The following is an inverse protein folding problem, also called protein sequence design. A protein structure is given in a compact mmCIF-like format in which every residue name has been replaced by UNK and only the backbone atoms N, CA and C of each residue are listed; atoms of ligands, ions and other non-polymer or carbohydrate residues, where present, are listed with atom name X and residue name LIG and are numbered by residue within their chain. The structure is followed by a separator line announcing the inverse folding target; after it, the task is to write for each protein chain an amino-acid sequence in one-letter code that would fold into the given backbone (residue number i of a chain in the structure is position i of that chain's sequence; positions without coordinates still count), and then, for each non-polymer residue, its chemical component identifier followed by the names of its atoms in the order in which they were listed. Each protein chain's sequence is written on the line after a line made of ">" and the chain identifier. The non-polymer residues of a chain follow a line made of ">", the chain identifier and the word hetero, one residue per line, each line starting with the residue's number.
data_IF_843471796752
#
_entry.id   IF_843471796752
#
_cell.length_a   1.000
_cell.length_b   1.000
_cell.length_c   1.000
_cell.angle_alpha   90.00
_cell.angle_beta   90.00
_cell.angle_gamma   90.00
#
_symmetry.space_group_name_H-M   'P 1'
#
loop_
_entity.id
_entity.type
_entity.pdbx_description
1 polymer ?
#
# COMPACT_ATOMS: atom_id res chain seq x y z
N UNK A 1 2.35 -16.47 -6.44
CA UNK A 1 3.46 -16.41 -6.04
C UNK A 1 3.26 -16.65 -4.64
N UNK A 2 4.15 -17.60 -4.05
CA UNK A 2 4.78 -18.22 -2.55
C UNK A 2 5.41 -17.27 -2.78
N UNK A 3 5.62 -16.03 -1.63
CA UNK A 3 6.30 -15.39 -1.05
C UNK A 3 7.45 -16.51 0.24
N UNK A 4 8.41 -17.13 -0.18
CA UNK A 4 9.12 -17.86 0.70
C UNK A 4 8.98 -17.10 1.88
N UNK A 5 9.23 -17.77 3.23
CA UNK A 5 9.72 -17.31 4.58
C UNK A 5 10.85 -16.78 4.16
N UNK A 6 11.27 -15.21 5.08
CA UNK A 6 12.04 -14.30 4.62
C UNK A 6 13.36 -15.11 5.33
N UNK A 7 14.64 -14.60 4.43
CA UNK A 7 15.80 -14.60 5.53
C UNK A 7 15.69 -14.73 7.08
N UNK A 8 16.38 -15.14 7.98
CA UNK A 8 16.72 -15.30 8.91
C UNK A 8 17.70 -13.99 9.47
N UNK A 9 17.75 -13.77 10.72
CA UNK A 9 18.76 -12.52 10.99
C UNK A 9 20.20 -13.29 10.60
N UNK A 10 20.49 -14.25 10.94
CA UNK A 10 21.94 -14.70 10.13
C UNK A 10 21.83 -15.41 9.23
N UNK A 11 21.02 -15.24 8.05
CA UNK A 11 21.59 -15.25 6.54
C UNK A 11 20.87 -13.98 5.88
N UNK A 12 20.81 -12.81 6.79
CA UNK A 12 20.94 -11.37 5.78
C UNK A 12 22.74 -10.93 5.87
N UNK A 13 23.34 -10.45 4.82
CA UNK A 13 24.44 -10.16 4.46
C UNK A 13 23.92 -8.53 4.21
N UNK A 14 25.18 -7.92 3.99
CA UNK A 14 25.77 -6.45 4.09
C UNK A 14 25.35 -6.03 2.31
N UNK A 15 24.82 -5.63 1.82
CA UNK A 15 24.02 -5.71 0.12
C UNK A 15 23.11 -6.01 -0.26
N UNK A 16 22.49 -6.71 0.38
CA UNK A 16 21.47 -7.75 0.67
C UNK A 16 20.18 -6.50 -0.34
N UNK A 17 19.10 -7.09 -1.05
CA UNK A 17 18.57 -5.90 -1.92
C UNK A 17 17.03 -6.91 -1.93
N UNK A 18 15.94 -6.70 -1.40
CA UNK A 18 14.50 -7.14 -2.37
C UNK A 18 13.68 -6.01 -2.61
N UNK A 19 12.99 -6.18 -3.03
CA UNK A 19 11.78 -5.59 -4.37
C UNK A 19 10.66 -6.14 -4.45
N UNK A 20 9.07 -5.61 -4.26
CA UNK A 20 8.00 -5.76 -4.21
C UNK A 20 6.75 -4.94 -4.98
N UNK A 21 6.66 -5.45 -6.07
CA UNK A 21 5.05 -4.54 -6.82
C UNK A 21 4.57 -5.10 -6.43
N UNK A 22 2.69 -4.16 -6.63
CA UNK A 22 1.69 -4.54 -6.75
C UNK A 22 1.05 -3.06 -7.53
N UNK A 23 -0.05 -3.93 -8.35
CA UNK A 23 -0.98 -2.87 -8.79
C UNK A 23 -2.07 -2.43 -7.74
N UNK A 24 -1.53 -0.98 -7.21
CA UNK A 24 -2.94 -0.49 -6.31
C UNK A 24 -4.05 -0.01 -7.08
N UNK A 25 -5.06 -0.80 -6.70
CA UNK A 25 -6.69 -0.29 -6.80
C UNK A 25 -7.01 0.15 -6.09
N UNK A 26 -8.54 0.36 -6.33
CA UNK A 26 -9.90 1.35 -5.20
C UNK A 26 -9.72 0.49 -4.67
N UNK A 27 -9.72 -1.32 -4.90
CA UNK A 27 -10.47 -2.11 -3.87
C UNK A 27 -9.03 -1.91 -2.47
N UNK A 28 -8.14 -1.88 -2.79
CA UNK A 28 -6.84 -1.81 -1.86
C UNK A 28 -6.98 -0.30 -0.63
N UNK A 29 -7.47 0.69 -1.69
CA UNK A 29 -8.08 2.08 -0.90
C UNK A 29 -9.08 1.48 0.47
N UNK A 30 -10.12 1.55 0.10
CA UNK A 30 -11.67 0.89 0.77
C UNK A 30 -10.91 -0.59 1.28
N UNK A 31 -10.18 -1.30 1.05
CA UNK A 31 -10.01 -2.14 2.31
C UNK A 31 -9.30 -1.75 3.02
N UNK A 32 -8.05 -0.77 2.66
CA UNK A 32 -7.49 -0.13 3.79
C UNK A 32 -7.77 0.74 4.94
N UNK A 33 -8.99 1.26 4.28
CA UNK A 33 -9.88 1.97 5.33
C UNK A 33 -10.58 1.67 6.26
N UNK A 34 -11.18 0.05 5.28
CA UNK A 34 -12.05 -0.62 6.36
C UNK A 34 -11.08 -1.28 7.96
N UNK A 35 -10.08 -1.59 7.53
CA UNK A 35 -9.56 -2.03 8.40
C UNK A 35 -8.83 -0.99 9.56
N UNK A 36 -8.35 0.01 9.35
CA UNK A 36 -7.61 0.69 9.45
C UNK A 36 -8.57 2.08 10.54
N UNK A 37 -9.52 2.40 9.61
CA UNK A 37 -10.86 3.30 10.19
C UNK A 37 -10.66 4.76 9.58
N UNK A 38 -9.25 4.58 9.05
CA UNK A 38 -9.10 6.26 7.67
C UNK A 38 -10.35 6.06 6.86
N UNK A 39 -11.04 6.94 7.19
CA UNK A 39 -11.99 7.49 5.90
C UNK A 39 -12.29 8.66 5.45
N UNK A 40 -10.98 9.30 5.27
CA UNK A 40 -10.56 10.64 4.91
C UNK A 40 -11.18 10.66 3.90
N UNK A 41 -11.89 11.98 3.02
CA UNK A 41 -12.58 11.73 1.58
C UNK A 41 -11.81 11.88 0.71
N UNK A 42 -10.14 12.14 1.11
CA UNK A 42 -9.03 12.24 0.12
C UNK A 42 -8.80 11.06 -0.22
N UNK A 43 -8.93 9.94 0.07
CA UNK A 43 -9.19 8.49 -0.02
C UNK A 43 -10.44 7.92 -0.83
N UNK A 44 -11.51 8.21 -0.32
CA UNK A 44 -12.86 7.42 -0.21
C UNK A 44 -13.70 8.51 -1.74
N UNK A 45 -13.17 9.50 -1.74
CA UNK A 45 -14.43 10.23 -2.82
C UNK A 45 -13.80 11.05 -3.58
N UNK A 46 -13.59 10.62 -4.66
CA UNK A 46 -13.06 10.83 -5.90
C UNK A 46 -13.75 12.48 -6.42
N UNK A 47 -14.61 12.88 -6.24
CA UNK A 47 -15.07 14.20 -6.33
C UNK A 47 -14.70 15.07 -5.33
N UNK A 48 -14.65 14.83 -3.67
CA UNK A 48 -13.65 15.54 -3.18
C UNK A 48 -12.00 15.41 -3.33
N UNK A 49 -11.29 14.33 -4.08
CA UNK A 49 -10.24 14.37 -3.82
C UNK A 49 -9.70 15.40 -5.15
N UNK A 50 -10.66 15.15 -5.88
CA UNK A 50 -10.47 16.30 -7.47
C UNK A 50 -10.38 17.63 -7.08
N UNK A 51 -10.59 18.08 -5.71
CA UNK A 51 -10.62 19.64 -5.52
C UNK A 51 -9.62 19.57 -4.12
N UNK A 52 -9.02 18.41 -4.35
CA UNK A 52 -8.02 18.61 -3.38
C UNK A 52 -6.51 18.73 -3.93
N UNK A 53 -5.34 18.88 -3.56
CA UNK A 53 -4.03 19.08 -4.01
C UNK A 53 -3.81 17.86 -4.96
N UNK A 54 -3.97 16.86 -4.43
CA UNK A 54 -3.67 15.49 -5.34
C UNK A 54 -4.66 16.02 -7.04
N UNK A 55 -5.44 16.36 -6.95
CA UNK A 55 -6.14 16.70 -8.23
C UNK A 55 -6.63 15.64 -9.15
N UNK A 56 -6.97 14.71 -8.40
CA UNK A 56 -7.07 13.72 -8.98
C UNK A 56 -8.04 12.73 -8.12
#
# INVERSE_FOLDING_TARGET
>A
MSQGMGKTVEELNVGDKASFTKTVTEYDVYSFAGVSGDFNPSHTDAQWASQSFFGK
#
